data_IF_838742959313
#
_entry.id   IF_838742959313
#
_cell.length_a   1.000
_cell.length_b   1.000
_cell.length_c   1.000
_cell.angle_alpha   90.00
_cell.angle_beta   90.00
_cell.angle_gamma   90.00
#
_symmetry.space_group_name_H-M   'P 1'
#
loop_
_entity.id
_entity.type
_entity.pdbx_description
1 polymer ?
#
# COMPACT_ATOMS: atom_id res chain seq x y z
N UNK A 1 -2.07 -6.91 -10.61
CA UNK A 1 -0.70 -6.02 -9.85
C UNK A 1 0.11 -6.86 -8.69
N UNK A 2 -1.01 -7.13 -7.77
CA UNK A 2 -0.18 -7.58 -6.17
C UNK A 2 0.25 -9.14 -6.57
N UNK A 3 0.44 -9.82 -7.80
CA UNK A 3 1.85 -10.97 -7.85
C UNK A 3 2.92 -10.64 -8.52
N UNK A 4 3.37 -9.29 -8.32
CA UNK A 4 4.92 -8.64 -8.80
C UNK A 4 5.26 -8.11 -7.01
N UNK A 5 4.51 -8.52 -6.12
CA UNK A 5 4.67 -7.57 -5.03
C UNK A 5 4.65 -8.70 -4.08
N UNK A 6 3.48 -10.03 -4.05
CA UNK A 6 3.33 -11.52 -3.64
C UNK A 6 4.80 -12.26 -3.02
N UNK A 7 5.47 -12.30 -3.98
CA UNK A 7 6.54 -13.13 -3.57
C UNK A 7 7.90 -12.56 -2.26
N UNK A 8 7.82 -11.22 -2.28
CA UNK A 8 8.16 -10.30 -1.19
C UNK A 8 7.53 -10.04 -0.28
N UNK A 9 6.52 -10.14 -0.24
CA UNK A 9 5.64 -9.57 1.23
C UNK A 9 5.80 -10.74 2.54
N UNK A 10 5.57 -10.21 3.40
CA UNK A 10 5.60 -10.95 4.66
C UNK A 10 4.74 -11.93 4.95
N UNK A 11 5.45 -12.98 4.84
CA UNK A 11 4.20 -14.24 5.38
C UNK A 11 3.80 -14.35 6.74
N UNK A 12 2.89 -14.53 7.45
CA UNK A 12 2.19 -14.95 8.51
C UNK A 12 3.26 -16.43 9.08
N UNK A 13 3.53 -15.58 9.87
CA UNK A 13 4.91 -15.90 11.04
C UNK A 13 4.71 -16.25 12.70
N UNK A 14 4.97 -16.70 13.46
CA UNK A 14 4.73 -16.08 14.86
C UNK A 14 4.35 -15.02 15.69
N UNK A 15 4.71 -14.22 14.72
CA UNK A 15 4.73 -12.41 15.10
C UNK A 15 3.64 -11.97 15.15
N UNK A 16 3.63 -10.06 15.23
CA UNK A 16 2.57 -10.16 14.49
C UNK A 16 2.06 -10.01 12.87
N UNK A 17 0.22 -10.54 12.60
CA UNK A 17 0.29 -10.79 11.54
C UNK A 17 0.53 -9.33 10.55
N UNK A 18 1.00 -9.84 9.28
CA UNK A 18 1.33 -8.88 7.93
C UNK A 18 -0.42 -8.26 8.26
N UNK A 19 -0.66 -7.23 7.62
CA UNK A 19 -1.76 -6.67 6.73
C UNK A 19 -2.01 -7.12 5.63
N UNK A 20 -2.98 -7.72 5.06
CA UNK A 20 -3.14 -7.95 3.61
C UNK A 20 -2.41 -6.85 2.10
N UNK A 21 -1.88 -7.61 1.60
CA UNK A 21 -1.33 -6.88 0.55
C UNK A 21 -2.06 -6.19 -0.08
N UNK A 22 -3.23 -6.18 -0.61
CA UNK A 22 -4.38 -5.64 -0.75
C UNK A 22 -5.01 -3.99 -0.13
N UNK A 23 -4.61 -3.93 1.32
CA UNK A 23 -4.68 -2.91 2.34
C UNK A 23 -3.54 -2.21 1.86
N UNK A 24 -2.34 -2.88 2.07
CA UNK A 24 -0.80 -2.22 1.98
C UNK A 24 -0.79 -1.25 1.01
N UNK A 25 -1.44 -2.18 -0.58
CA UNK A 25 -1.19 -1.26 -1.77
C UNK A 25 -1.85 -0.22 -1.82
N UNK A 26 -3.55 -0.39 -1.37
CA UNK A 26 -4.14 0.72 -1.57
C UNK A 26 -3.96 1.72 -0.25
N UNK A 27 -3.17 1.76 0.80
CA UNK A 27 -2.53 2.80 1.52
C UNK A 27 -1.24 2.99 0.47
N UNK A 28 -0.02 2.60 0.12
CA UNK A 28 0.56 3.33 -0.76
C UNK A 28 0.38 3.77 -1.87
N UNK A 29 -0.57 3.50 -2.55
CA UNK A 29 -1.38 4.48 -3.76
C UNK A 29 -1.52 5.57 -3.20
N UNK A 30 -2.42 5.65 -2.02
CA UNK A 30 -3.07 6.74 -1.33
C UNK A 30 -2.27 8.12 -1.10
N UNK A 31 -1.05 7.08 -0.50
CA UNK A 31 0.39 8.30 0.03
C UNK A 31 0.50 8.89 -1.36
N UNK A 32 0.86 8.22 -2.60
CA UNK A 32 1.07 8.66 -3.80
C UNK A 32 -0.04 9.76 -4.31
N UNK A 33 -0.89 10.07 -4.32
CA UNK A 33 -1.94 10.63 -4.87
C UNK A 33 -1.88 11.74 -3.57
N UNK A 34 -2.00 11.62 -2.44
CA UNK A 34 -2.25 12.86 -1.73
C UNK A 34 -0.82 13.62 -1.26
N UNK A 35 0.20 13.09 -1.76
CA UNK A 35 1.85 13.36 -1.21
C UNK A 35 1.44 13.34 0.42
N UNK A 36 1.19 12.01 0.80
CA UNK A 36 1.34 12.11 2.19
C UNK A 36 2.49 10.92 2.58
N UNK A 37 2.92 12.00 3.48
CA UNK A 37 4.37 10.61 4.31
C UNK A 37 3.81 9.66 5.32
N UNK A 38 4.66 8.66 5.40
CA UNK A 38 4.12 7.88 6.42
C UNK A 38 3.01 8.22 7.87
N UNK A 39 4.03 8.78 8.15
CA UNK A 39 2.86 9.04 9.54
C UNK A 39 1.82 10.26 9.22
N UNK A 40 1.74 11.22 8.19
CA UNK A 40 0.96 11.39 7.54
C UNK A 40 -0.47 10.71 7.25
N UNK A 41 0.15 9.64 6.83
CA UNK A 41 -0.95 8.48 6.26
C UNK A 41 -1.12 7.83 7.29
N UNK A 42 -0.55 7.42 8.51
CA UNK A 42 -0.97 7.15 9.67
C UNK A 42 -1.77 8.25 10.31
N UNK A 43 -1.98 8.92 10.30
CA UNK A 43 -2.43 10.40 10.63
C UNK A 43 -3.97 10.06 10.00
N UNK A 44 -4.28 10.23 9.02
CA UNK A 44 -5.14 10.65 8.06
C UNK A 44 -5.99 9.03 8.06
N UNK A 45 -5.27 7.96 8.31
CA UNK A 45 -5.84 6.48 8.62
C UNK A 45 -6.54 6.59 10.02
N UNK A 46 -6.17 7.30 10.87
CA UNK A 46 -6.66 7.75 12.40
C UNK A 46 -8.25 8.36 12.47
N UNK A 47 -7.70 9.92 11.70
CA UNK A 47 -8.72 11.02 11.54
C UNK A 47 -9.77 10.88 10.71
N UNK A 48 -9.35 10.58 9.24
CA UNK A 48 -10.51 10.31 8.16
C UNK A 48 -11.40 9.18 8.16
N UNK A 49 -12.32 8.67 8.30
CA UNK A 49 -13.00 7.61 7.80
C UNK A 49 -13.20 6.88 6.70
N UNK A 50 -12.72 7.81 5.48
CA UNK A 50 -12.98 7.64 4.47
C UNK A 50 -11.52 6.93 3.80
N UNK A 51 -10.57 7.41 4.07
CA UNK A 51 -9.72 6.79 4.29
C UNK A 51 -9.33 5.53 4.66
N UNK A 52 -9.75 5.03 5.92
CA UNK A 52 -10.02 4.03 6.44
C UNK A 52 -11.11 2.45 5.35
N UNK A 53 -11.73 3.38 5.29
CA UNK A 53 -12.85 2.65 4.11
C UNK A 53 -12.28 2.48 2.66
N UNK A 54 -11.67 3.14 2.06
CA UNK A 54 -10.66 2.93 1.07
C UNK A 54 -9.49 1.92 0.96
N UNK A 55 -8.96 1.79 2.20
CA UNK A 55 -7.83 1.08 2.65
C UNK A 55 -8.63 -0.34 2.72
N UNK A 56 -9.84 -0.93 3.17
CA UNK A 56 -10.74 -1.63 3.61
C UNK A 56 -10.56 -2.39 5.41
N UNK A 57 -10.34 -1.02 5.84
CA UNK A 57 -10.19 -1.45 7.14
C UNK A 57 -11.12 -1.17 8.39
N UNK A 58 -11.27 -2.17 8.88
CA UNK A 58 -12.54 -1.96 9.87
C UNK A 58 -12.47 -1.17 10.92
N UNK A 59 -14.07 -0.68 11.18
CA UNK A 59 -13.98 0.20 12.49
C UNK A 59 -12.87 -0.69 13.86
N UNK A 60 -13.09 -1.62 13.93
CA UNK A 60 -12.94 -2.36 14.61
C UNK A 60 -11.51 -2.69 14.94
N UNK A 61 -10.69 -2.72 13.99
CA UNK A 61 -9.15 -3.28 13.59
C UNK A 61 -8.36 -2.23 13.73
N UNK A 62 -7.02 -2.78 14.47
CA UNK A 62 -5.72 -1.89 14.76
C UNK A 62 -5.26 -1.44 13.24
N UNK A 63 -5.14 -0.20 12.92
CA UNK A 63 -4.78 0.79 12.02
C UNK A 63 -3.30 0.06 12.12
N UNK A 64 -2.66 0.18 10.84
CA UNK A 64 -1.15 0.43 10.56
C UNK A 64 -0.32 1.58 10.97
N UNK A 65 0.28 1.38 11.70
CA UNK A 65 1.26 2.78 12.19
C UNK A 65 1.96 3.08 11.06
N UNK A 66 2.42 4.10 11.55
CA UNK A 66 4.30 4.74 10.25
C UNK A 66 4.88 3.88 10.18
N UNK A 67 5.03 2.87 10.98
CA UNK A 67 6.80 1.84 10.75
C UNK A 67 5.82 0.41 10.15
N UNK A 68 5.03 -0.10 10.05
CA UNK A 68 3.86 -0.97 9.74
C UNK A 68 3.74 -0.41 7.92
N UNK A 69 3.79 1.00 8.10
CA UNK A 69 3.68 1.29 6.28
C UNK A 69 4.81 1.60 5.89
N UNK A 70 6.23 2.51 6.66
CA UNK A 70 7.32 1.99 5.96
C UNK A 70 7.98 0.74 6.01
N UNK A 71 7.80 -0.09 6.40
CA UNK A 71 8.07 -1.98 6.04
C UNK A 71 7.45 -2.36 5.11
N UNK A 72 6.65 -1.39 4.35
CA UNK A 72 5.68 -2.08 3.24
C UNK A 72 6.87 -1.24 2.47
N UNK A 73 7.39 -0.34 2.21
CA UNK A 73 8.28 0.36 1.70
C UNK A 73 9.55 -0.47 1.06
N UNK A 74 10.42 -0.88 1.86
CA UNK A 74 11.53 -1.35 2.30
C UNK A 74 11.63 -2.08 1.12
N UNK A 75 10.86 -3.64 1.19
CA UNK A 75 10.62 -4.48 -0.08
C UNK A 75 10.02 -3.71 -1.13
N UNK A 76 9.52 -3.02 -1.55
CA UNK A 76 9.01 -2.35 -2.82
C UNK A 76 10.77 -1.67 -3.51
N UNK A 77 11.06 -1.06 -2.48
CA UNK A 77 12.26 0.05 -3.12
C UNK A 77 13.74 -1.36 -3.28
N UNK A 78 14.12 -1.99 -2.36
CA UNK A 78 14.97 -3.27 -2.48
C UNK A 78 14.81 -3.65 -3.72
N UNK A 79 13.24 -4.29 -4.10
CA UNK A 79 13.13 -4.81 -6.04
C UNK A 79 13.21 -4.25 -6.85
N UNK A 80 12.74 -2.79 -6.70
CA UNK A 80 12.85 -1.37 -7.83
C UNK A 80 11.06 -1.67 -8.13
N UNK A 81 10.27 -2.05 -7.68
CA UNK A 81 8.83 -2.91 -7.47
C UNK A 81 8.00 -1.32 -7.95
N UNK A 82 8.02 -0.34 -7.62
CA UNK A 82 7.70 0.87 -8.03
C UNK A 82 7.95 1.29 -9.33
N UNK A 83 9.09 1.08 -9.66
CA UNK A 83 9.55 1.13 -11.33
C UNK A 83 8.95 0.30 -12.19
N UNK A 84 8.48 -0.97 -11.93
CA UNK A 84 7.92 -1.90 -12.76
C UNK A 84 6.24 -2.23 -12.38
N UNK A 85 5.89 -2.05 -11.16
CA UNK A 85 3.92 -0.92 -11.61
C UNK A 85 3.73 0.10 -12.17
N UNK A 86 4.71 0.80 -11.92
CA UNK A 86 4.53 1.83 -13.23
C UNK A 86 4.93 1.95 -14.82
N UNK A 87 5.59 1.14 -14.46
CA UNK A 87 5.44 0.49 -16.51
C UNK A 87 4.35 -0.38 -16.81
N UNK A 88 3.65 -1.16 -15.27
CA UNK A 88 2.57 -2.39 -15.78
C UNK A 88 1.46 -0.93 -15.92
N UNK A 89 1.35 -0.02 -14.55
CA UNK A 89 -0.32 0.25 -15.18
C UNK A 89 -0.20 2.00 -16.33
N UNK A 90 1.29 2.17 -16.60
CA UNK A 90 1.27 3.15 -18.05
C UNK A 90 0.97 2.21 -18.94
N UNK A 91 1.46 0.96 -19.27
CA UNK A 91 1.12 0.28 -20.13
C UNK A 91 -0.86 0.03 -20.40
N UNK A 92 -1.12 -0.19 -18.98
CA UNK A 92 -2.91 -0.22 -19.26
C UNK A 92 -4.07 0.89 -19.45
N UNK A 93 -3.04 2.02 -19.26
CA UNK A 93 -3.51 3.12 -19.35
C UNK A 93 -3.30 3.11 -20.64
N UNK A 94 -2.43 3.20 -21.59
CA UNK A 94 -1.90 3.22 -23.20
C UNK A 94 -2.93 2.15 -24.32
N UNK A 95 -3.01 1.02 -23.51
CA UNK A 95 -3.97 0.78 -23.64
C UNK A 95 -5.42 0.83 -23.50
N UNK A 96 -5.80 1.47 -22.66
CA UNK A 96 -6.86 1.80 -22.02
C UNK A 96 -7.32 3.37 -22.90
N UNK A 97 -6.38 3.34 -23.97
CA UNK A 97 -6.40 5.08 -24.84
C UNK A 97 -6.86 6.64 -23.84
N UNK A 98 -6.01 5.86 -22.66
CA UNK A 98 -6.13 7.00 -21.50
C UNK A 98 -4.73 8.18 -21.40
N UNK A 99 -3.73 7.82 -22.13
CA UNK A 99 -2.80 8.03 -21.71
C UNK A 99 -1.27 8.54 -23.69
#
# INVERSE_FOLDING_TARGET
MTAVIEPFYPKAGNGRQPYPLETMLRIHCMQHWYNLSDGAMEDALYEIASMRLSARLSQDSALPDHTTIMNFHHPLEQHQLPRQLFKTINRWLAEADVI
#
